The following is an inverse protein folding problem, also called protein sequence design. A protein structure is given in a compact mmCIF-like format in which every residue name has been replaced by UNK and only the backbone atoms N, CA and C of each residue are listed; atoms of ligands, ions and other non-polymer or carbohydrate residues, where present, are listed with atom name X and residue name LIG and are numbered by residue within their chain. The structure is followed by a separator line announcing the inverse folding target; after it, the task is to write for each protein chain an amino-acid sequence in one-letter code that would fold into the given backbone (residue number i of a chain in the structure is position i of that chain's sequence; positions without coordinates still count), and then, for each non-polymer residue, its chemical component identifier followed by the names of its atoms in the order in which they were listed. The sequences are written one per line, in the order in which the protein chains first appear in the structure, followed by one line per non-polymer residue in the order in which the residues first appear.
data_IF_264023092840
#
_entry.id   IF_264023092840
#
_cell.length_a   1.000
_cell.length_b   1.000
_cell.length_c   1.000
_cell.angle_alpha   90.00
_cell.angle_beta   90.00
_cell.angle_gamma   90.00
#
_symmetry.space_group_name_H-M   'P 1'
#
loop_
_entity.id
_entity.type
_entity.pdbx_description
1 polymer ?
#
# COMPACT_ATOMS: atom_id res chain seq x y z
N UNK A 1 14.25 19.43 -19.40
CA UNK A 1 14.55 20.86 -19.23
C UNK A 1 13.52 21.76 -18.43
N UNK A 2 13.55 22.11 -17.63
CA UNK A 2 12.41 22.49 -16.34
C UNK A 2 12.01 23.74 -17.13
N UNK A 3 10.80 23.67 -17.85
CA UNK A 3 10.08 24.82 -18.08
C UNK A 3 10.06 26.48 -16.58
N UNK A 4 9.81 27.56 -16.94
CA UNK A 4 9.86 28.55 -15.79
C UNK A 4 8.49 29.04 -16.00
N UNK A 5 7.27 29.20 -15.24
CA UNK A 5 6.60 30.13 -15.54
C UNK A 5 6.03 30.94 -14.06
N UNK A 6 6.07 31.97 -14.32
CA UNK A 6 6.07 33.05 -13.81
C UNK A 6 7.08 33.54 -12.17
N UNK A 7 8.42 33.09 -12.64
CA UNK A 7 9.63 32.81 -12.86
C UNK A 7 9.53 31.90 -11.58
N UNK A 8 9.22 31.26 -11.53
CA UNK A 8 8.89 29.33 -10.42
C UNK A 8 9.29 28.47 -11.92
N UNK A 9 10.64 26.98 -11.40
CA UNK A 9 10.91 26.45 -12.30
C UNK A 9 10.07 25.50 -12.30
N UNK A 10 9.51 24.82 -12.63
CA UNK A 10 8.43 23.09 -12.68
C UNK A 10 9.36 22.07 -13.28
N UNK A 11 8.62 20.94 -13.33
CA UNK A 11 9.20 19.87 -14.29
C UNK A 11 8.43 19.88 -15.10
N UNK A 12 7.11 20.07 -15.35
CA UNK A 12 6.38 19.39 -16.28
C UNK A 12 5.47 20.82 -16.45
N UNK A 13 5.60 20.94 -18.40
CA UNK A 13 4.60 22.46 -18.70
C UNK A 13 3.16 22.06 -18.23
N UNK A 14 2.11 23.07 -17.99
CA UNK A 14 0.69 23.10 -18.08
C UNK A 14 0.19 22.53 -19.49
N UNK A 15 -1.12 22.12 -19.45
CA UNK A 15 -1.93 22.11 -20.61
C UNK A 15 -2.03 23.78 -21.29
N UNK A 16 -2.31 23.52 -22.27
CA UNK A 16 -2.51 24.99 -23.05
C UNK A 16 -3.17 26.06 -22.32
N UNK A 17 -4.52 25.58 -22.03
CA UNK A 17 -5.40 26.07 -21.39
C UNK A 17 -5.58 26.52 -19.93
N UNK A 18 -4.65 26.19 -19.10
CA UNK A 18 -4.42 26.06 -17.91
C UNK A 18 -3.67 27.15 -17.03
N UNK A 19 -4.32 28.16 -16.48
CA UNK A 19 -3.47 29.39 -15.35
C UNK A 19 -3.18 28.30 -14.21
N UNK A 20 -1.72 28.10 -14.03
CA UNK A 20 -1.18 28.01 -12.72
C UNK A 20 -0.96 28.65 -11.60
N UNK A 21 -1.47 28.31 -10.73
CA UNK A 21 -1.31 29.01 -9.27
C UNK A 21 -0.75 28.35 -8.31
N UNK A 22 0.03 29.07 -8.30
CA UNK A 22 1.15 28.32 -7.31
C UNK A 22 0.70 28.61 -5.26
N UNK A 23 -0.16 29.29 -5.39
CA UNK A 23 -0.23 30.37 -3.94
C UNK A 23 -1.41 29.26 -3.60
N UNK A 24 -2.83 28.90 -4.55
CA UNK A 24 -3.75 28.06 -4.07
C UNK A 24 -3.52 26.74 -5.10
N UNK A 25 -2.39 25.96 -5.41
CA UNK A 25 -2.95 25.24 -6.12
C UNK A 25 -4.27 23.75 -5.98
N UNK A 26 -4.75 23.66 -7.30
CA UNK A 26 -5.68 22.45 -7.41
C UNK A 26 -5.40 21.19 -6.25
N UNK A 27 -6.01 20.97 -5.67
CA UNK A 27 -5.35 18.92 -5.12
C UNK A 27 -6.56 18.59 -5.03
N UNK A 28 -6.30 17.19 -5.35
CA UNK A 28 -6.76 16.09 -5.16
C UNK A 28 -6.61 14.92 -4.16
N UNK A 29 -7.93 14.30 -4.08
CA UNK A 29 -7.73 13.50 -2.44
C UNK A 29 -6.94 13.49 -1.74
N UNK A 30 -7.06 14.55 -1.35
CA UNK A 30 -6.42 15.25 0.14
C UNK A 30 -7.99 15.05 1.34
N UNK A 31 -9.54 14.60 0.67
CA UNK A 31 -10.30 14.55 1.73
C UNK A 31 -9.53 13.08 1.49
N UNK A 32 -10.17 11.95 1.04
CA UNK A 32 -9.84 10.79 0.73
C UNK A 32 -8.64 10.47 1.62
N UNK A 33 -7.52 11.43 1.70
CA UNK A 33 -6.10 10.71 2.73
C UNK A 33 -6.88 10.75 4.01
N UNK A 34 -7.54 12.27 4.45
CA UNK A 34 -7.67 12.29 5.75
C UNK A 34 -8.81 11.34 6.22
N UNK A 35 -9.55 11.27 5.39
CA UNK A 35 -10.62 9.70 6.11
C UNK A 35 -9.74 8.74 6.63
N UNK A 36 -9.20 7.83 5.47
CA UNK A 36 -8.52 7.14 5.16
C UNK A 36 -7.34 6.84 6.51
N UNK A 37 -6.69 7.84 6.99
CA UNK A 37 -5.39 7.82 8.26
C UNK A 37 -6.37 7.94 9.43
N UNK A 38 -7.47 9.03 9.35
CA UNK A 38 -8.17 9.47 10.70
C UNK A 38 -9.35 8.40 11.05
N UNK A 39 -10.51 7.53 9.83
CA UNK A 39 -11.02 6.57 10.75
C UNK A 39 -10.60 5.31 10.16
N UNK A 40 -9.35 5.27 9.19
CA UNK A 40 -8.99 4.03 9.14
C UNK A 40 -8.26 3.31 9.90
N UNK A 41 -7.00 4.10 10.43
CA UNK A 41 -6.16 3.86 11.68
C UNK A 41 -7.06 3.78 12.69
N UNK A 42 -8.29 4.47 12.77
CA UNK A 42 -8.49 4.05 14.43
C UNK A 42 -9.32 3.17 14.54
N UNK A 43 -9.73 2.74 13.25
CA UNK A 43 -10.46 1.66 13.10
C UNK A 43 -9.62 0.02 13.59
N UNK A 44 -8.41 0.14 12.82
CA UNK A 44 -7.05 -0.62 12.51
C UNK A 44 -6.54 -0.67 13.81
N UNK A 45 -6.26 0.25 14.66
CA UNK A 45 -5.88 0.60 16.22
C UNK A 45 -6.82 0.21 17.31
N UNK A 46 -8.27 0.08 16.84
CA UNK A 46 -9.17 -0.39 17.77
C UNK A 46 -9.70 -2.12 17.65
N UNK A 47 -9.36 -2.96 16.30
CA UNK A 47 -9.06 -3.99 16.23
C UNK A 47 -7.62 -5.01 16.93
N UNK A 48 -6.44 -4.08 16.66
CA UNK A 48 -5.52 -4.74 17.10
C UNK A 48 -5.26 -4.21 18.61
N UNK A 49 -5.75 -3.66 19.42
CA UNK A 49 -5.94 -3.73 20.90
C UNK A 49 -6.66 -4.72 21.34
N UNK A 50 -7.86 -4.61 20.54
CA UNK A 50 -8.89 -5.63 21.19
C UNK A 50 -8.43 -7.17 21.22
N UNK A 51 -7.69 -7.50 19.74
CA UNK A 51 -7.10 -8.55 19.58
C UNK A 51 -5.81 -8.90 20.87
N UNK A 52 -4.99 -7.72 21.12
CA UNK A 52 -3.43 -8.16 21.76
C UNK A 52 -4.49 -8.08 23.60
N UNK A 53 -5.77 -7.32 23.53
CA UNK A 53 -6.37 -8.28 25.02
C UNK A 53 -6.87 -9.21 24.80
N UNK A 54 -7.41 -9.97 23.80
CA UNK A 54 -8.18 -11.20 24.26
C UNK A 54 -6.77 -12.28 23.87
N UNK A 55 -5.47 -12.20 23.25
CA UNK A 55 -4.88 -13.24 22.78
C UNK A 55 -3.94 -13.06 23.98
N UNK A 56 -3.38 -11.87 24.79
CA UNK A 56 -2.95 -11.83 25.35
C UNK A 56 -3.02 -12.35 26.71
N UNK A 57 -4.57 -11.37 27.38
CA UNK A 57 -4.63 -11.69 28.85
C UNK A 57 -5.94 -12.44 28.76
N UNK A 58 -7.43 -12.97 27.55
CA UNK A 58 -8.13 -13.38 28.00
C UNK A 58 -7.51 -15.44 28.01
N UNK A 59 -6.78 -15.07 26.28
CA UNK A 59 -6.75 -16.97 26.34
C UNK A 59 -4.81 -17.26 26.41
N UNK A 60 -4.75 -16.60 26.58
CA UNK A 60 -2.64 -16.07 27.07
C UNK A 60 -2.30 -17.31 25.98
N UNK A 61 -2.80 -17.12 24.36
CA UNK A 61 -1.90 -17.62 23.68
C UNK A 61 -1.40 -16.62 22.60
N UNK A 62 -0.28 -15.98 22.92
CA UNK A 62 0.18 -14.91 22.01
C UNK A 62 1.10 -15.69 21.21
N UNK A 63 1.04 -15.31 20.24
CA UNK A 63 2.47 -16.09 19.13
C UNK A 63 2.80 -15.18 18.51
N UNK A 64 3.55 -15.80 17.93
CA UNK A 64 4.93 -15.48 16.63
C UNK A 64 3.45 -14.35 15.76
N UNK A 65 2.65 -14.73 15.26
CA UNK A 65 1.67 -14.69 14.16
C UNK A 65 1.29 -13.31 14.69
N UNK A 66 1.28 -13.30 16.04
CA UNK A 66 0.33 -11.86 16.66
C UNK A 66 1.62 -10.67 16.89
N UNK A 67 2.52 -10.94 16.70
CA UNK A 67 3.96 -10.23 17.04
C UNK A 67 4.28 -9.60 15.86
N UNK A 68 4.49 -10.53 14.81
CA UNK A 68 4.34 -9.62 13.39
C UNK A 68 3.45 -9.14 13.19
N UNK A 69 1.61 -9.49 13.56
CA UNK A 69 0.72 -8.46 12.81
C UNK A 69 1.02 -6.74 13.79
N UNK A 70 1.36 -6.78 14.95
CA UNK A 70 1.62 -6.06 15.53
C UNK A 70 2.65 -4.92 15.18
N UNK A 71 4.03 -5.54 14.73
CA UNK A 71 5.01 -5.02 13.82
C UNK A 71 4.56 -4.63 12.69
N UNK A 72 4.11 -5.03 11.62
CA UNK A 72 3.14 -4.77 10.60
C UNK A 72 1.97 -3.62 10.18
N UNK A 73 1.33 -3.49 12.06
CA UNK A 73 0.93 -2.47 12.29
C UNK A 73 1.29 -1.02 12.70
N UNK A 74 2.80 -0.78 13.49
CA UNK A 74 3.52 0.00 13.46
C UNK A 74 3.97 0.49 11.99
N UNK A 75 4.51 -0.32 10.98
CA UNK A 75 5.37 0.12 10.33
C UNK A 75 3.63 0.82 8.93
N UNK A 76 2.70 0.38 8.92
CA UNK A 76 1.52 1.20 8.34
C UNK A 76 1.69 2.07 9.28
N UNK A 77 1.23 2.90 10.52
CA UNK A 77 1.12 3.96 10.79
C UNK A 77 2.27 5.16 10.49
N UNK A 78 3.42 4.44 11.03
CA UNK A 78 4.49 4.82 10.01
C UNK A 78 4.73 5.99 8.79
N UNK A 79 4.03 5.28 8.03
CA UNK A 79 4.05 4.80 6.29
C UNK A 79 2.91 6.19 6.21
N UNK A 80 1.50 5.78 6.76
CA UNK A 80 0.39 6.76 6.63
C UNK A 80 0.77 8.05 7.31
N UNK A 81 2.01 8.18 8.06
CA UNK A 81 2.11 9.51 8.90
C UNK A 81 3.00 10.36 8.16
N UNK A 82 3.75 9.46 7.13
CA UNK A 82 4.58 10.19 6.08
C UNK A 82 4.10 10.74 4.66
N UNK A 83 2.97 10.08 4.81
CA UNK A 83 1.60 10.19 3.67
C UNK A 83 1.14 11.26 3.92
N UNK A 84 0.82 11.04 5.00
CA UNK A 84 -0.04 12.61 5.59
C UNK A 84 0.78 13.93 5.41
N UNK A 85 2.17 13.91 6.36
CA UNK A 85 2.71 14.78 6.04
C UNK A 85 3.63 15.69 4.94
N UNK A 86 2.88 14.56 3.84
CA UNK A 86 3.16 15.26 2.22
C UNK A 86 2.09 15.84 1.73
N UNK A 87 0.71 15.18 2.02
CA UNK A 87 -0.22 15.88 1.88
C UNK A 87 -0.25 17.18 2.35
N UNK A 88 -0.13 17.28 4.02
CA UNK A 88 -0.13 18.99 4.38
C UNK A 88 0.71 19.85 4.15
N UNK A 89 1.97 19.13 3.42
CA UNK A 89 2.59 20.51 2.85
C UNK A 89 2.69 20.46 1.35
N UNK A 90 1.28 19.99 0.80
CA UNK A 90 1.23 20.08 -0.40
C UNK A 90 2.02 19.45 -1.85
N UNK A 91 2.77 18.60 -1.41
CA UNK A 91 3.90 17.78 -1.73
C UNK A 91 3.22 16.85 -3.25
N UNK A 92 1.99 16.00 -1.95
CA UNK A 92 1.23 14.69 -2.37
C UNK A 92 0.06 15.91 -3.01
N UNK A 93 -0.88 14.83 -4.29
CA UNK A 93 -2.29 15.54 -4.77
C UNK A 93 -2.45 17.14 -5.29
N UNK A 94 -1.29 17.75 -5.25
CA UNK A 94 -1.07 18.80 -6.46
C UNK A 94 -0.47 18.39 -7.40
N UNK A 95 -1.31 18.81 -8.73
CA UNK A 95 -0.88 18.97 -10.31
C UNK A 95 0.72 19.13 -10.43
N UNK A 96 1.27 18.06 -11.59
CA UNK A 96 2.44 18.31 -11.51
C UNK A 96 3.11 19.67 -11.77
N UNK A 97 2.16 20.76 -13.07
CA UNK A 97 2.35 21.96 -13.61
C UNK A 97 1.88 22.70 -12.34
N UNK A 98 1.23 22.64 -11.19
CA UNK A 98 1.65 23.62 -9.75
C UNK A 98 2.70 23.44 -8.82
N UNK A 99 3.56 22.74 -9.31
CA UNK A 99 4.49 22.07 -8.44
C UNK A 99 5.44 22.77 -8.70
N UNK A 100 6.17 23.65 -7.79
CA UNK A 100 7.87 24.14 -7.76
C UNK A 100 8.90 23.27 -8.07
N UNK A 101 10.00 23.48 -8.65
CA UNK A 101 11.10 22.06 -8.46
C UNK A 101 11.47 21.64 -7.40
N UNK A 102 11.42 22.84 -5.87
CA UNK A 102 11.72 22.15 -4.71
C UNK A 102 10.74 21.12 -4.18
N UNK A 103 9.50 21.27 -4.45
CA UNK A 103 8.48 20.07 -3.92
C UNK A 103 8.67 18.83 -4.77
N UNK A 104 8.75 19.53 -6.37
CA UNK A 104 8.85 17.96 -6.71
C UNK A 104 10.14 17.59 -6.90
N UNK A 105 11.49 17.69 -5.75
CA UNK A 105 12.46 16.55 -5.39
C UNK A 105 11.55 16.29 -4.22
N UNK A 106 11.10 16.94 -3.30
CA UNK A 106 10.59 15.96 -2.43
C UNK A 106 9.77 15.10 -2.41
N UNK A 107 8.47 15.18 -3.58
CA UNK A 107 7.64 14.39 -4.24
C UNK A 107 8.12 13.23 -4.94
N UNK A 108 9.36 13.41 -5.44
CA UNK A 108 10.31 12.62 -5.98
C UNK A 108 10.77 11.51 -4.83
N UNK A 109 11.88 12.28 -3.81
CA UNK A 109 12.20 11.12 -2.92
C UNK A 109 10.76 10.57 -2.11
N UNK A 110 9.62 10.82 -2.11
CA UNK A 110 8.54 10.06 -1.44
C UNK A 110 8.14 9.12 -2.21
N UNK A 111 7.88 9.63 -3.66
CA UNK A 111 7.50 8.10 -4.73
C UNK A 111 8.37 7.48 -4.94
N UNK A 112 9.98 7.49 -4.74
CA UNK A 112 10.96 6.65 -4.11
C UNK A 112 10.71 5.45 -3.14
N UNK A 113 10.73 5.96 -2.12
CA UNK A 113 10.59 5.34 -0.80
C UNK A 113 9.53 5.23 0.00
N UNK A 114 8.45 5.61 -0.77
CA UNK A 114 6.59 4.89 0.24
C UNK A 114 6.65 3.69 -0.44
N UNK A 115 6.88 3.16 -1.44
CA UNK A 115 6.67 1.95 -2.59
C UNK A 115 7.60 0.72 -1.70
N UNK A 116 8.96 0.81 -1.51
CA UNK A 116 10.28 0.20 -1.08
C UNK A 116 9.30 -0.20 0.42
N UNK A 117 8.84 1.07 1.39
CA UNK A 117 8.78 0.67 2.52
C UNK A 117 6.88 0.27 2.85
N UNK A 118 6.25 0.27 1.98
CA UNK A 118 4.83 -0.38 1.43
C UNK A 118 5.07 -1.88 1.01
N UNK A 119 5.57 -2.13 0.26
CA UNK A 119 5.78 -3.73 -0.25
C UNK A 119 5.99 -4.83 0.85
N UNK A 120 6.44 -4.46 1.49
CA UNK A 120 6.81 -5.44 2.99
C UNK A 120 5.60 -5.51 3.85
N UNK A 121 5.15 -4.53 4.18
CA UNK A 121 3.68 -4.42 4.49
C UNK A 121 2.77 -5.40 4.22
N UNK A 122 2.26 -5.07 2.79
CA UNK A 122 1.26 -5.74 2.12
C UNK A 122 1.77 -7.47 2.06
N UNK A 123 3.20 -7.43 1.92
CA UNK A 123 3.51 -9.08 1.95
C UNK A 123 3.35 -10.09 3.23
N UNK A 124 3.66 -9.10 4.79
CA UNK A 124 3.56 -9.88 5.69
C UNK A 124 1.76 -9.85 6.39
N UNK A 125 0.92 -8.64 6.24
CA UNK A 125 -0.44 -9.17 6.48
C UNK A 125 -1.08 -9.98 5.60
N UNK A 126 -0.75 -10.23 4.49
CA UNK A 126 -0.57 -11.56 3.20
C UNK A 126 -0.70 -12.73 4.06
N UNK A 127 0.87 -12.79 4.27
CA UNK A 127 1.60 -14.03 4.77
C UNK A 127 0.65 -14.36 6.30
N UNK A 128 0.50 -13.21 7.23
CA UNK A 128 -0.18 -13.49 8.20
C UNK A 128 -1.57 -14.19 8.46
N UNK A 129 -2.39 -13.25 7.10
CA UNK A 129 -3.86 -14.21 7.02
C UNK A 129 -3.65 -15.65 6.54
N UNK A 130 -2.42 -15.97 5.33
CA UNK A 130 -2.78 -17.22 5.20
C UNK A 130 -2.26 -18.29 6.12
N UNK A 131 -1.58 -17.87 7.58
CA UNK A 131 -0.96 -18.90 8.18
C UNK A 131 -1.87 -19.25 9.37
N UNK A 132 -3.38 -17.90 9.64
CA UNK A 132 -4.25 -18.29 10.07
C UNK A 132 -5.13 -18.98 9.75
N UNK A 133 -5.56 -19.42 8.12
CA UNK A 133 -5.99 -20.17 7.24
C UNK A 133 -6.03 -21.25 7.40
N UNK A 134 -4.07 -21.77 7.55
CA UNK A 134 -3.84 -22.99 7.68
C UNK A 134 -3.43 -23.42 8.92
N UNK A 135 -4.46 -22.99 9.62
CA UNK A 135 -5.27 -23.54 10.87
C UNK A 135 -6.56 -24.31 11.06
N UNK A 136 -7.33 -23.45 10.26
CA UNK A 136 -8.78 -23.48 9.93
C UNK A 136 -9.15 -25.24 9.95
N UNK A 137 -8.36 -25.54 8.72
CA UNK A 137 -8.75 -27.17 8.14
C UNK A 137 -7.52 -27.85 7.91
N UNK A 138 -7.33 -28.88 8.57
CA UNK A 138 -6.03 -29.95 7.80
C UNK A 138 -6.40 -30.60 6.92
N UNK A 139 -6.98 -29.91 5.91
CA UNK A 139 -6.95 -31.04 4.74
C UNK A 139 -5.62 -30.63 3.18
N UNK A 140 -5.10 -31.78 2.81
CA UNK A 140 -4.31 -31.71 2.00
C UNK A 140 -4.11 -30.26 0.86
N UNK A 141 -5.43 -30.60 -0.01
CA UNK A 141 -5.79 -29.64 -0.99
C UNK A 141 -5.97 -28.08 -0.37
N UNK A 142 -5.95 -27.77 0.84
CA UNK A 142 -6.28 -26.48 1.26
C UNK A 142 -4.68 -26.37 1.91
N UNK A 143 -3.77 -27.58 2.10
CA UNK A 143 -2.41 -26.93 2.82
C UNK A 143 -1.81 -26.47 1.57
N UNK A 144 -1.84 -26.86 0.70
CA UNK A 144 -1.05 -27.07 -0.69
C UNK A 144 -1.68 -25.67 -1.45
N UNK A 145 -2.48 -24.87 -1.53
CA UNK A 145 -3.17 -23.63 -2.28
C UNK A 145 -2.82 -22.80 -1.32
N UNK A 146 -2.97 -23.10 -0.02
CA UNK A 146 -2.34 -21.88 0.83
C UNK A 146 -0.68 -22.18 0.76
N UNK A 147 0.06 -23.15 0.65
CA UNK A 147 1.34 -22.94 -0.09
C UNK A 147 1.98 -22.17 -1.03
N UNK A 148 1.27 -22.65 -2.41
CA UNK A 148 1.11 -22.12 -3.64
C UNK A 148 0.79 -20.28 -3.57
N UNK A 149 -0.77 -19.98 -2.91
CA UNK A 149 -0.14 -18.47 -2.77
C UNK A 149 0.39 -17.98 -1.89
N UNK A 150 0.84 -18.52 -0.68
CA UNK A 150 2.23 -17.47 -0.08
C UNK A 150 3.01 -17.22 -1.44
N UNK A 151 4.02 -18.76 -1.83
CA UNK A 151 4.92 -18.47 -2.96
C UNK A 151 4.70 -17.30 -4.09
N UNK A 152 3.59 -17.30 -4.73
CA UNK A 152 3.34 -16.39 -5.44
C UNK A 152 3.02 -14.52 -5.02
N UNK A 153 2.64 -14.47 -3.78
CA UNK A 153 2.97 -13.43 -2.54
C UNK A 153 4.02 -13.09 -2.53
N UNK A 154 4.76 -13.95 -2.18
CA UNK A 154 6.42 -13.71 -1.66
C UNK A 154 7.29 -12.94 -2.67
N UNK A 155 7.02 -14.51 -3.77
CA UNK A 155 7.65 -14.15 -5.44
C UNK A 155 7.35 -12.82 -6.24
N UNK A 156 5.94 -11.68 -6.58
CA UNK A 156 5.60 -11.02 -6.78
C UNK A 156 6.29 -9.96 -5.74
N UNK A 157 6.13 -9.90 -4.18
CA UNK A 157 6.70 -8.41 -3.20
C UNK A 157 7.86 -8.32 -3.75
N UNK A 158 8.40 -9.53 -3.46
CA UNK A 158 10.34 -9.16 -3.92
C UNK A 158 10.93 -9.02 -5.30
N UNK A 159 9.51 -9.28 -6.31
CA UNK A 159 10.01 -8.59 -7.96
C UNK A 159 10.10 -7.22 -7.78
N UNK A 160 8.70 -6.85 -7.11
CA UNK A 160 8.25 -5.16 -7.43
C UNK A 160 9.05 -4.66 -6.10
N UNK A 161 9.59 -5.60 -5.18
CA UNK A 161 10.97 -4.30 -4.00
C UNK A 161 11.67 -4.42 -4.69
N UNK A 162 12.59 -5.04 -5.70
CA UNK A 162 13.99 -5.10 -6.75
C UNK A 162 13.72 -4.07 -7.78
N UNK A 163 12.26 -4.22 -8.79
CA UNK A 163 11.77 -2.96 -9.28
C UNK A 163 12.00 -1.49 -8.61
N UNK A 164 11.37 -1.44 -7.78
CA UNK A 164 11.18 -0.46 -6.84
C UNK A 164 12.23 -0.10 -6.03
N UNK A 165 13.46 -0.48 -5.88
CA UNK A 165 14.73 0.09 -5.37
C UNK A 165 15.75 0.16 -6.44
N UNK A 166 15.82 -0.44 -7.62
CA UNK A 166 16.42 -0.54 -8.65
C UNK A 166 15.64 0.71 -10.46
N UNK A 167 14.45 1.66 -9.76
CA UNK A 167 14.27 2.02 -11.32
C UNK A 167 14.87 2.57 -12.26
N UNK A 168 16.17 3.10 -11.77
CA UNK A 168 16.89 3.97 -12.79
C UNK A 168 18.48 3.47 -12.62
N UNK A 169 18.92 3.88 -14.00
CA UNK A 169 20.75 3.47 -13.60
C UNK A 169 21.22 4.95 -13.81
N UNK A 170 21.89 5.45 -13.32
CA UNK A 170 22.62 5.48 -11.68
C UNK A 170 20.92 5.22 -10.73
N UNK A 171 20.84 4.26 -9.78
CA UNK A 171 20.05 4.33 -8.68
C UNK A 171 19.91 5.66 -8.06
N UNK A 172 20.87 7.05 -7.76
CA UNK A 172 21.01 8.08 -7.01
C UNK A 172 19.36 9.13 -8.42
N UNK A 173 19.44 8.35 -9.31
CA UNK A 173 18.75 8.67 -9.92
C UNK A 173 17.30 8.69 -10.16
N UNK A 174 17.01 7.97 -9.14
CA UNK A 174 15.57 7.67 -8.53
C UNK A 174 15.08 8.57 -7.64
N UNK A 175 15.83 9.37 -6.66
CA UNK A 175 15.02 10.35 -5.90
C UNK A 175 15.69 11.82 -6.08
N UNK A 176 17.07 11.59 -6.89
CA UNK A 176 17.66 13.29 -7.02
C UNK A 176 17.41 13.88 -8.43
N UNK A 177 16.38 14.19 -8.67
CA UNK A 177 16.23 14.98 -10.12
C UNK A 177 16.98 15.75 -10.74
N UNK A 178 18.46 16.29 -9.71
CA UNK A 178 19.63 17.06 -10.49
C UNK A 178 20.14 16.09 -11.68
N UNK A 179 20.14 14.68 -11.83
CA UNK A 179 20.63 13.49 -12.36
C UNK A 179 20.22 13.68 -13.87
N UNK A 180 20.22 14.34 -14.71
CA UNK A 180 20.14 14.43 -16.32
C UNK A 180 20.04 13.73 -16.99
N UNK A 181 21.35 12.35 -17.14
CA UNK A 181 21.80 11.80 -17.82
C UNK A 181 21.43 10.26 -17.27
N UNK A 182 19.71 10.09 -17.01
CA UNK A 182 19.76 9.02 -16.18
C UNK A 182 18.70 8.16 -17.19
N UNK A 183 18.83 6.60 -17.05
CA UNK A 183 18.06 5.92 -17.79
C UNK A 183 16.76 4.98 -16.61
N UNK A 184 15.81 5.90 -16.41
CA UNK A 184 14.84 5.08 -15.54
C UNK A 184 13.96 4.45 -16.40
N UNK A 185 13.25 3.13 -15.87
CA UNK A 185 12.83 2.15 -15.84
C UNK A 185 10.75 3.40 -16.47
N UNK A 186 9.85 2.60 -16.65
CA UNK A 186 8.49 3.62 -16.62
C UNK A 186 7.58 3.49 -15.16
N UNK A 187 7.91 4.19 -14.93
CA UNK A 187 7.31 4.25 -13.46
C UNK A 187 5.85 4.00 -13.06
N UNK A 188 4.79 4.69 -13.53
CA UNK A 188 3.50 4.59 -13.98
C UNK A 188 3.16 3.18 -14.55
N UNK A 189 4.09 2.42 -15.05
CA UNK A 189 3.52 1.05 -15.69
C UNK A 189 3.88 0.27 -14.63
N UNK A 190 5.01 0.38 -14.00
CA UNK A 190 5.65 -0.41 -12.79
C UNK A 190 4.36 -0.27 -11.59
N UNK A 191 3.70 1.16 -11.58
CA UNK A 191 2.69 1.03 -10.67
C UNK A 191 1.54 0.50 -10.67
N UNK A 192 1.21 0.22 -12.06
CA UNK A 192 0.25 -0.53 -12.68
C UNK A 192 0.05 -1.95 -12.29
N UNK A 193 1.49 -2.16 -13.12
CA UNK A 193 1.60 -3.69 -12.41
C UNK A 193 1.71 -4.27 -11.12
N UNK A 194 2.05 -3.26 -10.19
CA UNK A 194 1.91 -3.58 -8.99
C UNK A 194 0.46 -3.56 -8.30
N UNK A 195 -0.49 -2.48 -8.76
CA UNK A 195 -1.88 -2.51 -8.11
C UNK A 195 -2.30 -4.10 -8.86
N UNK A 196 -2.33 -4.39 -9.77
CA UNK A 196 -3.20 -5.27 -10.72
C UNK A 196 -2.29 -6.63 -10.07
N UNK A 197 -1.36 -6.65 -9.85
CA UNK A 197 -0.09 -8.39 -9.01
C UNK A 197 -1.19 -7.82 -7.88
N UNK A 198 -1.15 -7.20 -7.20
CA UNK A 198 -1.95 -6.71 -5.38
C UNK A 198 -3.32 -7.25 -5.73
N UNK A 199 -4.24 -6.29 -6.12
CA UNK A 199 -5.64 -7.05 -6.47
C UNK A 199 -6.11 -8.82 -7.07
N UNK A 200 -5.09 -8.98 -7.81
CA UNK A 200 -4.67 -10.78 -7.61
C UNK A 200 -4.42 -11.40 -6.39
N UNK A 201 -3.61 -10.86 -6.54
CA UNK A 201 -3.30 -12.00 -4.77
C UNK A 201 -3.63 -11.59 -3.56
N UNK A 202 -4.55 -10.47 -3.24
CA UNK A 202 -5.62 -10.01 -2.25
C UNK A 202 -6.79 -11.27 -2.76
N UNK A 203 -7.48 -11.35 -4.26
CA UNK A 203 -8.52 -12.10 -4.33
C UNK A 203 -7.98 -13.60 -3.96
N UNK A 204 -6.73 -14.18 -4.41
CA UNK A 204 -6.41 -15.17 -4.34
C UNK A 204 -6.40 -15.69 -2.62
N UNK A 205 -5.72 -14.76 -2.10
CA UNK A 205 -5.80 -15.11 -0.28
C UNK A 205 -7.47 -15.25 0.04
N UNK A 206 -8.18 -14.09 -0.61
CA UNK A 206 -9.44 -13.97 -0.15
C UNK A 206 -10.18 -15.27 -0.20
N UNK A 207 -10.09 -16.09 -1.40
CA UNK A 207 -10.97 -17.26 -2.09
C UNK A 207 -10.40 -18.56 -1.43
N UNK A 208 -9.17 -18.53 -0.35
CA UNK A 208 -8.92 -19.89 0.06
C UNK A 208 -9.97 -20.22 0.32
N UNK A 209 -10.32 -19.63 1.64
CA UNK A 209 -11.31 -20.20 2.62
C UNK A 209 -12.68 -20.14 2.36
N UNK A 210 -13.00 -19.44 1.13
CA UNK A 210 -14.33 -19.85 0.37
C UNK A 210 -15.11 -21.19 0.56
N UNK A 211 -14.51 -22.28 0.35
CA UNK A 211 -14.84 -23.60 -0.27
C UNK A 211 -14.88 -24.41 1.28
N UNK A 212 -14.49 -24.04 1.92
CA UNK A 212 -14.48 -24.65 3.65
C UNK A 212 -15.38 -23.75 3.99
N UNK A 213 -15.34 -22.78 4.37
CA UNK A 213 -16.84 -22.17 4.89
C UNK A 213 -18.06 -22.33 4.57
N UNK A 214 -18.19 -22.30 3.16
CA UNK A 214 -19.17 -23.00 2.23
C UNK A 214 -19.45 -23.59 2.33
N UNK A 215 -18.88 -25.27 3.01
CA UNK A 215 -19.36 -26.63 2.93
C UNK A 215 -19.27 -26.88 5.00
N UNK A 216 -18.59 -25.79 5.63
CA UNK A 216 -19.28 -26.00 7.28
C UNK A 216 -20.58 -24.90 7.17
N UNK A 217 -21.56 -25.70 7.99
CA UNK A 217 -22.78 -25.34 8.36
C UNK A 217 -22.87 -24.03 9.41
N UNK A 218 -22.33 -22.86 8.79
CA UNK A 218 -21.86 -21.67 9.28
C UNK A 218 -23.25 -21.02 9.46
N UNK A 219 -23.91 -20.15 10.57
CA UNK A 219 -24.98 -18.97 10.55
C UNK A 219 -24.61 -18.01 9.16
N UNK A 220 -25.88 -17.64 8.87
CA UNK A 220 -25.91 -16.36 7.65
C UNK A 220 -25.34 -15.56 8.04
N UNK A 221 -25.42 -14.92 9.60
CA UNK A 221 -24.17 -13.80 9.82
C UNK A 221 -23.02 -13.62 9.36
N UNK A 222 -22.30 -14.83 9.04
CA UNK A 222 -21.08 -15.53 8.86
C UNK A 222 -20.46 -15.17 7.41
N UNK A 223 -21.63 -15.86 6.43
CA UNK A 223 -21.81 -15.48 5.15
C UNK A 223 -21.82 -14.45 4.85
N UNK A 224 -22.73 -13.59 5.55
CA UNK A 224 -23.08 -11.83 4.89
C UNK A 224 -21.58 -10.85 5.13
N UNK A 225 -20.74 -11.45 6.45
CA UNK A 225 -19.68 -10.94 6.55
C UNK A 225 -18.63 -11.30 5.55
N UNK A 226 -18.57 -12.43 4.69
CA UNK A 226 -17.59 -12.62 4.25
C UNK A 226 -17.96 -12.09 2.60
N UNK A 227 -19.46 -11.98 2.43
CA UNK A 227 -19.35 -10.99 1.49
C UNK A 227 -19.18 -10.00 1.58
N UNK A 228 -19.27 -9.24 2.32
CA UNK A 228 -19.24 -7.68 3.01
C UNK A 228 -17.11 -7.78 2.64
N UNK A 229 -16.58 -8.57 2.97
CA UNK A 229 -15.19 -8.82 3.20
C UNK A 229 -14.83 -8.34 1.82
N UNK A 230 -15.43 -9.45 1.00
CA UNK A 230 -14.85 -9.31 -0.89
C UNK A 230 -15.20 -7.70 -1.33
N UNK A 231 -16.69 -7.38 -1.28
CA UNK A 231 -17.00 -5.90 -1.44
C UNK A 231 -15.94 -4.61 -1.28
N UNK A 232 -15.46 -4.82 -0.04
CA UNK A 232 -14.66 -3.66 0.85
C UNK A 232 -12.81 -4.39 0.77
N UNK A 233 -12.65 -5.43 0.35
CA UNK A 233 -11.42 -5.66 -0.03
C UNK A 233 -11.11 -5.24 -1.95
N UNK A 234 -12.16 -5.16 -2.92
CA UNK A 234 -11.93 -4.77 -3.56
C UNK A 234 -12.01 -3.45 -4.61
N UNK A 235 -12.06 -1.90 -2.77
CA UNK A 235 -11.62 -0.67 -3.14
C UNK A 235 -10.37 -0.60 -2.84
#
# INVERSE_FOLDING_TARGET
MAAVIDGVPVAIPPPDDYKVDFENPQRNSVTEAYWLYGVGNFLSLAFILQRVYVKGFLQRTFRVEDACLGIAYVFSVVLQTLIIRDFIRGVMGTHGWEMPITKFALFARALYLLPILYNPVQCGAKLALLLVYRRLAPLKWFQILIWITGFVVVGSSVAITFVTIFPCRPVRAGWDITITDAKCIDRPAVYQATAILGAITDAMVLAIPLPVVIRLKISWRQKVGLLCFFCIGGV
#
